data_IF_277594334546
#
_entry.id   IF_277594334546
#
_cell.length_a   1.000
_cell.length_b   1.000
_cell.length_c   1.000
_cell.angle_alpha   90.00
_cell.angle_beta   90.00
_cell.angle_gamma   90.00
#
_symmetry.space_group_name_H-M   'P 1'
#
loop_
_entity.id
_entity.type
_entity.pdbx_description
1 polymer ?
#
# COMPACT_ATOMS: atom_id res chain seq x y z
N UNK A 1 -3.32 11.62 10.52
CA UNK A 1 -3.14 11.44 9.12
C UNK A 1 -2.93 10.34 8.23
N UNK A 2 -3.94 10.06 7.64
CA UNK A 2 -4.21 8.56 6.60
C UNK A 2 -2.23 7.99 6.15
N UNK A 3 -1.41 8.82 6.08
CA UNK A 3 0.03 8.69 6.04
C UNK A 3 0.66 8.02 7.49
N UNK A 4 0.27 8.79 8.36
CA UNK A 4 0.67 8.40 9.93
C UNK A 4 -0.01 7.24 10.15
N UNK A 5 -1.58 7.12 10.19
CA UNK A 5 -1.84 5.78 10.14
C UNK A 5 -1.32 4.28 9.90
N UNK A 6 -0.69 4.90 8.46
CA UNK A 6 -0.38 3.82 7.53
C UNK A 6 0.96 2.95 8.40
N UNK A 7 1.86 4.12 8.47
CA UNK A 7 3.26 3.94 9.35
C UNK A 7 2.79 3.41 10.45
N UNK A 8 1.86 3.92 11.39
CA UNK A 8 1.80 3.55 13.15
C UNK A 8 0.83 1.76 12.55
N UNK A 9 0.46 1.57 11.74
CA UNK A 9 -0.19 0.00 11.36
C UNK A 9 1.67 -0.51 11.45
N UNK A 10 1.87 -0.43 10.35
CA UNK A 10 3.27 -1.38 9.61
C UNK A 10 4.48 -1.20 11.40
N UNK A 11 4.51 -0.12 11.71
CA UNK A 11 5.34 -0.31 13.12
C UNK A 11 4.91 -1.55 14.28
N UNK A 12 3.59 -1.20 14.70
CA UNK A 12 3.02 -2.11 14.80
C UNK A 12 3.49 -3.73 15.16
N UNK A 13 3.48 -3.69 13.73
CA UNK A 13 3.66 -5.47 13.53
C UNK A 13 4.63 -5.80 12.08
N UNK A 14 6.00 -5.06 12.54
CA UNK A 14 6.94 -5.08 11.42
C UNK A 14 7.29 -6.72 11.18
N UNK A 15 7.57 -7.04 11.30
CA UNK A 15 7.21 -8.57 11.07
C UNK A 15 6.29 -9.33 10.18
N UNK A 16 4.91 -9.01 10.25
CA UNK A 16 3.46 -9.34 9.39
C UNK A 16 3.97 -8.53 7.95
N UNK A 17 4.49 -6.92 8.07
CA UNK A 17 4.54 -5.94 6.97
C UNK A 17 5.54 -7.18 6.50
N UNK A 18 6.62 -7.48 6.67
CA UNK A 18 7.86 -7.51 5.78
C UNK A 18 8.00 -9.07 6.03
N UNK A 19 7.34 -10.16 6.28
CA UNK A 19 6.70 -10.93 5.86
C UNK A 19 5.25 -11.02 4.57
N UNK A 20 4.70 -10.21 4.24
CA UNK A 20 4.17 -9.98 3.47
C UNK A 20 4.49 -9.20 2.13
N UNK A 21 5.73 -8.57 2.79
CA UNK A 21 6.58 -7.87 1.23
C UNK A 21 7.46 -9.06 0.97
N UNK A 22 8.05 -9.52 1.58
CA UNK A 22 9.16 -10.79 1.58
C UNK A 22 8.79 -12.14 0.69
N UNK A 23 8.21 -12.78 1.98
CA UNK A 23 7.95 -13.87 2.27
C UNK A 23 6.62 -14.76 1.15
N UNK A 24 5.57 -13.83 1.02
CA UNK A 24 4.73 -13.92 0.60
C UNK A 24 4.47 -13.98 -0.72
N UNK A 25 5.69 -13.02 -1.86
CA UNK A 25 5.60 -13.39 -2.79
C UNK A 25 6.16 -14.76 -3.45
N UNK A 26 7.28 -15.44 -2.57
CA UNK A 26 7.96 -16.68 -2.72
C UNK A 26 7.29 -17.61 -2.27
N UNK A 27 5.85 -18.03 -1.91
CA UNK A 27 5.25 -18.54 -1.89
C UNK A 27 4.64 -19.23 -3.25
N UNK A 28 4.56 -18.41 -3.99
CA UNK A 28 4.29 -18.97 -5.74
C UNK A 28 2.93 -18.92 -5.56
N UNK A 29 2.65 -19.96 -6.49
CA UNK A 29 0.83 -20.47 -7.03
C UNK A 29 -0.06 -20.09 -5.61
N UNK A 30 0.17 -20.69 -3.88
CA UNK A 30 -0.47 -21.05 -3.18
C UNK A 30 -0.82 -19.28 -2.71
N UNK A 31 0.11 -17.88 -2.84
CA UNK A 31 0.04 -17.08 -2.06
C UNK A 31 -0.39 -16.14 -2.91
N UNK A 32 -0.98 -16.50 -4.57
CA UNK A 32 -1.42 -16.11 -6.12
C UNK A 32 -2.64 -15.08 -5.34
N UNK A 33 -3.35 -16.25 -4.84
CA UNK A 33 -5.08 -15.13 -4.33
C UNK A 33 -4.62 -14.19 -3.84
N UNK A 34 -4.06 -14.36 -2.45
CA UNK A 34 -3.78 -13.27 -1.78
C UNK A 34 -2.89 -11.98 -2.13
N UNK A 35 -1.72 -12.23 -3.24
CA UNK A 35 -1.33 -11.31 -3.67
C UNK A 35 -1.95 -10.38 -4.88
N UNK A 36 -3.19 -11.02 -5.57
CA UNK A 36 -3.85 -10.55 -6.12
C UNK A 36 -5.03 -9.72 -5.75
N UNK A 37 -5.42 -9.99 -4.49
CA UNK A 37 -6.05 -9.22 -3.61
C UNK A 37 -5.87 -8.03 -3.13
N UNK A 38 -4.28 -8.29 -2.42
CA UNK A 38 -4.20 -6.64 -2.00
C UNK A 38 -3.54 -5.75 -2.65
N UNK A 39 -3.19 -6.25 -3.94
CA UNK A 39 -2.88 -5.24 -5.32
C UNK A 39 -3.65 -4.75 -6.13
N UNK A 40 -5.30 -5.21 -5.28
CA UNK A 40 -6.60 -4.30 -5.94
C UNK A 40 -6.84 -3.88 -4.52
N UNK A 41 -6.91 -4.10 -3.58
CA UNK A 41 -7.53 -3.33 -2.37
C UNK A 41 -7.02 -2.08 -1.82
N UNK A 42 -5.46 -2.48 -1.96
CA UNK A 42 -4.61 -1.04 -1.26
C UNK A 42 -4.61 -0.26 -2.28
N UNK A 43 -4.42 -0.40 -3.73
CA UNK A 43 -4.52 0.62 -4.72
C UNK A 43 -5.57 1.69 -4.79
N UNK A 44 -6.57 0.81 -4.94
CA UNK A 44 -8.52 1.22 -4.95
C UNK A 44 -8.95 1.98 -3.43
N UNK A 45 -7.91 1.59 -2.49
CA UNK A 45 -8.30 2.53 -1.42
C UNK A 45 -7.15 3.44 -1.62
N UNK A 46 -6.31 3.98 -1.96
CA UNK A 46 -5.48 4.86 -2.52
C UNK A 46 -6.33 5.95 -3.31
N UNK A 47 -6.86 5.30 -4.31
CA UNK A 47 -7.91 5.93 -5.45
C UNK A 47 -9.13 6.66 -4.52
N UNK A 48 -9.76 6.02 -3.99
CA UNK A 48 -10.52 6.68 -2.96
C UNK A 48 -10.67 7.49 -2.00
N UNK A 49 -9.51 7.50 -1.65
CA UNK A 49 -8.63 8.51 -0.14
C UNK A 49 -8.79 9.77 -0.87
N UNK A 50 -7.66 10.09 -1.74
CA UNK A 50 -7.99 10.89 -3.21
C UNK A 50 -8.85 11.31 -3.97
N UNK A 51 -9.96 10.85 -3.90
CA UNK A 51 -10.87 11.13 -4.92
C UNK A 51 -12.05 12.08 -3.64
N UNK A 52 -11.49 12.30 -2.14
CA UNK A 52 -12.70 12.34 -1.39
C UNK A 52 -12.73 14.88 -2.08
N UNK A 53 -13.72 15.03 -1.19
CA UNK A 53 -13.60 16.57 -1.56
C UNK A 53 -12.80 17.33 -0.67
N UNK A 54 -11.75 16.60 0.20
CA UNK A 54 -10.60 17.22 0.55
C UNK A 54 -9.38 17.69 -0.09
N UNK A 55 -9.48 16.58 -1.43
CA UNK A 55 -8.32 16.17 -2.34
C UNK A 55 -8.83 17.55 -3.37
N UNK A 56 -9.54 17.38 -3.61
CA UNK A 56 -10.32 18.18 -4.90
C UNK A 56 -10.00 19.58 -4.47
N UNK A 57 -10.63 20.40 -3.10
CA UNK A 57 -10.45 21.51 -2.17
C UNK A 57 -9.23 22.19 -2.57
N UNK A 58 -8.27 20.80 -2.45
CA UNK A 58 -6.76 21.67 -2.66
C UNK A 58 -6.23 21.99 -3.63
N UNK A 59 -7.43 21.30 -5.09
CA UNK A 59 -6.54 21.68 -6.15
C UNK A 59 -6.15 20.79 -6.84
N UNK A 60 -6.01 19.47 -6.06
CA UNK A 60 -5.55 17.89 -6.80
C UNK A 60 -6.35 16.95 -7.08
N UNK A 61 -6.10 16.41 -8.30
CA UNK A 61 -7.27 15.65 -8.94
C UNK A 61 -6.82 14.09 -8.05
N UNK A 62 -7.66 13.28 -8.09
CA UNK A 62 -7.33 12.06 -7.81
C UNK A 62 -6.40 11.18 -8.43
N UNK A 63 -5.24 10.35 -7.73
CA UNK A 63 -4.60 9.30 -8.50
C UNK A 63 -5.38 8.38 -8.80
N UNK A 64 -4.97 8.27 -10.39
CA UNK A 64 -5.17 6.85 -11.26
C UNK A 64 -5.06 5.41 -10.90
N UNK A 65 -5.32 4.02 -11.16
CA UNK A 65 -4.69 3.14 -10.34
C UNK A 65 -3.36 2.76 -11.01
N UNK A 66 -2.99 3.17 -11.93
CA UNK A 66 -1.16 3.04 -12.11
C UNK A 66 -0.74 3.63 -11.40
N UNK A 67 -1.35 4.53 -10.68
CA UNK A 67 0.15 5.63 -10.25
C UNK A 67 0.08 4.88 -8.41
N UNK A 68 -1.66 4.58 -8.66
CA UNK A 68 -2.00 4.18 -6.98
C UNK A 68 -0.57 2.82 -6.98
N UNK A 69 -0.96 1.74 -8.13
CA UNK A 69 0.52 0.70 -7.83
C UNK A 69 2.04 0.96 -7.76
N UNK A 70 2.10 2.01 -8.30
CA UNK A 70 3.36 2.74 -8.27
C UNK A 70 3.88 3.23 -6.98
N UNK A 71 2.99 3.79 -6.41
CA UNK A 71 3.03 4.68 -4.87
C UNK A 71 3.14 3.24 -4.17
N UNK A 72 2.22 2.21 -3.84
CA UNK A 72 2.38 0.78 -3.36
C UNK A 72 3.88 0.20 -3.23
N UNK A 73 4.43 -0.18 -4.64
CA UNK A 73 5.33 -0.20 -4.83
C UNK A 73 7.18 0.14 -4.12
N UNK A 74 6.65 1.74 -4.37
CA UNK A 74 7.68 2.64 -3.73
C UNK A 74 7.67 2.53 -1.95
N UNK A 75 6.24 2.52 -1.58
CA UNK A 75 6.42 2.12 0.17
C UNK A 75 6.75 0.85 0.12
N UNK A 76 6.46 -0.37 -0.31
CA UNK A 76 6.75 -1.40 0.12
C UNK A 76 8.55 -1.43 -0.10
N UNK A 77 8.93 -1.03 -1.22
CA UNK A 77 10.52 -0.66 -0.99
C UNK A 77 11.34 0.45 -0.02
N UNK A 78 10.31 1.16 0.27
CA UNK A 78 10.65 2.09 1.40
C UNK A 78 10.81 1.26 2.81
N UNK A 79 9.67 0.78 3.00
CA UNK A 79 9.63 0.10 4.18
C UNK A 79 10.83 -1.03 4.60
N UNK A 80 11.09 -1.97 3.56
CA UNK A 80 11.80 -3.00 3.28
C UNK A 80 13.00 -2.59 3.39
N UNK A 81 13.80 -1.03 3.44
CA UNK A 81 14.92 -0.36 3.52
C UNK A 81 14.80 0.02 5.13
N UNK A 82 13.79 0.42 5.75
CA UNK A 82 14.22 0.75 6.59
C UNK A 82 13.25 0.33 8.30
N UNK A 83 12.17 -0.96 7.68
CA UNK A 83 12.48 -1.20 8.90
C UNK A 83 12.84 -2.82 9.16
N UNK A 84 13.51 -2.59 9.65
CA UNK A 84 13.92 -3.86 10.57
C UNK A 84 14.60 -4.10 12.10
#
# INVERSE_FOLDING_TARGET
LAVRAYVDHIEARPAITLCWIREAPALGAVAHPLHRQVMRDLPDMLVNLTSTAGFRRAGLDPITPPIALILLGGLRELTALFVE
#
